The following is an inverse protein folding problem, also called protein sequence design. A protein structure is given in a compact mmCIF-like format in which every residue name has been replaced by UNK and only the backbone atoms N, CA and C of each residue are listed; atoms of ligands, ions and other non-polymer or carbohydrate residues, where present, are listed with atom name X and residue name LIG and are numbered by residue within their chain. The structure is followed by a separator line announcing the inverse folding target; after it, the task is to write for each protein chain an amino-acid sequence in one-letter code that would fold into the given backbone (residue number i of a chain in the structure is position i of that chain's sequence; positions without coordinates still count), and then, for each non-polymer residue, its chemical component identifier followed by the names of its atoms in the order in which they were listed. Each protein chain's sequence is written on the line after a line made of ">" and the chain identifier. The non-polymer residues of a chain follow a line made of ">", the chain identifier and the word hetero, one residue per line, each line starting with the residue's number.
data_IF_320761056292
#
_entry.id   IF_320761056292
#
_cell.length_a   1.000
_cell.length_b   1.000
_cell.length_c   1.000
_cell.angle_alpha   90.00
_cell.angle_beta   90.00
_cell.angle_gamma   90.00
#
_symmetry.space_group_name_H-M   'P 1'
#
loop_
_entity.id
_entity.type
_entity.pdbx_description
1 polymer ?
#
# COMPACT_ATOMS: atom_id res chain seq x y z
N UNK A 1 4.31 -17.93 3.50
CA UNK A 1 5.03 -16.73 2.90
C UNK A 1 5.15 -16.64 1.64
N UNK A 2 4.73 -15.35 0.58
CA UNK A 2 4.97 -15.79 -0.45
C UNK A 2 6.35 -14.92 -1.29
N UNK A 3 7.26 -16.06 -1.82
CA UNK A 3 8.44 -15.32 -1.88
C UNK A 3 9.23 -16.01 -0.66
N UNK A 4 10.73 -16.15 -0.53
CA UNK A 4 11.62 -16.52 0.89
C UNK A 4 12.64 -14.95 0.66
N UNK A 5 12.07 -14.51 1.89
CA UNK A 5 13.20 -13.63 2.33
C UNK A 5 14.58 -13.53 2.42
N UNK A 6 15.19 -14.94 2.44
CA UNK A 6 16.28 -14.94 2.96
C UNK A 6 17.30 -14.57 1.80
N UNK A 7 16.47 -15.05 0.33
CA UNK A 7 17.28 -14.40 -0.75
C UNK A 7 18.14 -13.23 -0.48
N UNK A 8 17.24 -12.28 0.09
CA UNK A 8 18.34 -10.84 0.10
C UNK A 8 18.85 -10.95 1.58
N UNK A 9 19.53 -12.14 2.09
CA UNK A 9 20.04 -11.66 3.31
C UNK A 9 21.49 -11.56 3.32
N UNK A 10 22.31 -11.40 1.63
CA UNK A 10 23.83 -11.35 1.82
C UNK A 10 23.88 -9.37 1.44
N UNK A 11 22.54 -9.33 0.79
CA UNK A 11 22.44 -7.70 1.17
C UNK A 11 22.18 -7.23 1.70
N UNK A 12 21.35 -7.58 2.62
CA UNK A 12 20.44 -6.85 3.86
C UNK A 12 22.11 -6.81 5.07
N UNK A 13 22.59 -7.49 4.81
CA UNK A 13 23.87 -7.44 5.82
C UNK A 13 24.61 -6.80 6.02
N UNK A 14 25.11 -6.38 4.48
CA UNK A 14 26.01 -4.75 4.14
C UNK A 14 25.01 -3.92 4.27
N UNK A 15 23.56 -3.14 4.41
CA UNK A 15 22.66 -2.47 4.29
C UNK A 15 23.32 -1.39 5.73
N UNK A 16 23.40 -0.31 5.57
CA UNK A 16 23.03 0.94 6.98
C UNK A 16 22.35 0.85 7.42
N UNK A 17 21.95 1.04 8.98
CA UNK A 17 20.81 1.07 9.98
C UNK A 17 21.20 2.80 10.03
N UNK A 18 19.71 3.09 10.15
CA UNK A 18 19.11 4.62 10.41
C UNK A 18 18.45 5.12 11.45
N UNK A 19 18.62 5.68 11.66
CA UNK A 19 17.36 6.77 12.73
C UNK A 19 16.00 7.30 12.04
N UNK A 20 15.66 6.72 11.33
CA UNK A 20 14.73 7.40 10.33
C UNK A 20 13.35 6.45 10.46
N UNK A 21 12.08 6.69 10.42
CA UNK A 21 10.83 6.19 10.18
C UNK A 21 10.45 5.41 9.09
N UNK A 22 10.37 4.61 8.52
CA UNK A 22 9.79 4.70 7.27
C UNK A 22 8.35 4.14 7.43
N UNK A 23 7.43 4.97 6.29
CA UNK A 23 6.39 4.47 5.76
C UNK A 23 5.65 3.36 5.11
N UNK A 24 5.50 2.83 5.06
CA UNK A 24 4.25 1.55 3.90
C UNK A 24 2.98 1.87 4.01
N UNK A 25 2.18 2.21 2.82
CA UNK A 25 0.90 2.72 2.91
C UNK A 25 0.02 1.38 2.01
N UNK A 26 -1.21 1.11 2.16
CA UNK A 26 -1.64 0.83 1.12
C UNK A 26 -2.10 2.13 0.46
N UNK A 27 -2.87 2.00 -0.43
CA UNK A 27 -3.87 2.99 -1.39
C UNK A 27 -5.35 3.05 -1.27
N UNK A 28 -5.97 1.47 -1.75
CA UNK A 28 -7.35 1.58 -1.42
C UNK A 28 -7.66 1.34 -0.19
N UNK A 29 -9.08 2.50 0.18
CA UNK A 29 -9.42 2.34 1.79
C UNK A 29 -8.33 2.16 2.84
N UNK A 30 -6.94 2.71 2.26
CA UNK A 30 -6.05 3.37 2.91
C UNK A 30 -6.13 5.04 3.15
N UNK A 31 -5.56 5.24 1.90
CA UNK A 31 -5.27 6.85 1.11
C UNK A 31 -6.36 6.97 0.28
N UNK A 32 -7.17 6.27 0.09
CA UNK A 32 -8.14 6.76 -0.89
C UNK A 32 -9.48 5.71 -0.74
N UNK A 33 -10.67 6.58 -0.63
CA UNK A 33 -11.94 5.20 0.04
C UNK A 33 -12.13 5.06 -1.21
N UNK A 34 -12.52 3.94 -1.40
CA UNK A 34 -13.47 3.06 -2.01
C UNK A 34 -14.95 2.76 -2.16
N UNK A 35 -15.40 3.76 -0.99
CA UNK A 35 -16.90 3.05 -0.82
C UNK A 35 -17.33 3.50 -1.71
N UNK A 36 -17.46 4.85 -2.45
CA UNK A 36 -18.23 5.24 -3.35
C UNK A 36 -18.48 4.04 -4.25
N UNK A 37 -17.48 3.40 -4.67
CA UNK A 37 -17.63 2.28 -6.01
C UNK A 37 -18.25 1.30 -5.50
N UNK A 38 -17.82 0.51 -3.89
CA UNK A 38 -18.75 -0.35 -3.38
C UNK A 38 -20.33 -0.13 -3.05
N UNK A 39 -21.10 1.49 -2.80
CA UNK A 39 -22.29 1.30 -2.75
C UNK A 39 -22.98 1.53 -4.20
N UNK A 40 -22.07 1.85 -4.88
CA UNK A 40 -22.78 1.91 -6.68
C UNK A 40 -22.98 0.69 -6.99
N UNK A 41 -22.16 -0.40 -6.87
CA UNK A 41 -21.87 -1.75 -7.22
C UNK A 41 -21.51 -1.84 -8.49
N UNK A 42 -20.44 -0.86 -8.65
CA UNK A 42 -19.40 -0.43 -9.85
C UNK A 42 -19.57 -1.85 -10.54
N UNK A 43 -18.45 -2.64 -9.57
CA UNK A 43 -17.94 -3.88 -10.21
C UNK A 43 -19.28 -5.35 -10.18
N UNK A 44 -20.03 -4.87 -10.19
CA UNK A 44 -21.34 -5.77 -9.70
C UNK A 44 -21.37 -7.34 -8.80
N UNK A 45 -20.83 -7.06 -7.81
CA UNK A 45 -20.30 -8.08 -6.16
C UNK A 45 -18.69 -8.66 -6.43
N UNK A 46 -18.20 -8.49 -7.90
CA UNK A 46 -17.16 -8.99 -8.28
C UNK A 46 -15.85 -7.86 -6.98
N UNK A 47 -15.44 -8.84 -6.65
CA UNK A 47 -13.86 -8.47 -5.65
C UNK A 47 -12.60 -8.92 -5.98
N UNK A 48 -11.53 -8.47 -5.39
CA UNK A 48 -10.32 -9.15 -6.48
C UNK A 48 -9.54 -8.56 -7.50
N UNK A 49 -9.03 -9.56 -7.93
CA UNK A 49 -8.85 -10.13 -9.28
C UNK A 49 -9.58 -9.99 -10.74
N UNK A 50 -11.07 -10.24 -9.80
CA UNK A 50 -12.16 -10.63 -11.00
C UNK A 50 -12.73 -8.99 -10.92
N UNK A 51 -13.07 -8.13 -9.83
CA UNK A 51 -13.38 -6.63 -9.77
C UNK A 51 -12.30 -6.07 -10.81
N UNK A 52 -10.92 -5.77 -10.56
CA UNK A 52 -9.97 -5.80 -11.02
C UNK A 52 -10.22 -5.92 -13.13
N UNK A 53 -10.36 -7.08 -13.30
CA UNK A 53 -10.51 -7.71 -14.43
C UNK A 53 -11.98 -6.98 -15.24
N UNK A 54 -13.29 -7.18 -14.63
CA UNK A 54 -14.03 -6.03 -14.90
C UNK A 54 -13.72 -5.01 -15.10
N UNK A 55 -13.31 -3.87 -14.52
CA UNK A 55 -12.67 -2.72 -15.10
C UNK A 55 -11.80 -2.81 -16.09
N UNK A 56 -11.02 -3.50 -16.05
CA UNK A 56 -10.38 -3.16 -17.57
C UNK A 56 -10.51 -3.88 -18.55
N UNK A 57 -11.76 -4.92 -18.51
CA UNK A 57 -12.25 -5.60 -20.03
C UNK A 57 -13.57 -5.37 -20.00
N UNK A 58 -14.08 -4.58 -18.88
CA UNK A 58 -15.70 -4.43 -19.48
C UNK A 58 -16.03 -2.43 -19.36
N UNK A 59 -15.73 -2.33 -18.15
CA UNK A 59 -15.64 -0.35 -17.98
C UNK A 59 -14.77 0.37 -18.53
N UNK A 60 -13.42 -0.16 -18.90
CA UNK A 60 -12.05 0.49 -18.80
C UNK A 60 -11.33 1.01 -18.30
N UNK A 61 -10.21 1.11 -18.34
CA UNK A 61 -9.42 1.66 -16.48
C UNK A 61 -9.62 3.14 -16.90
N UNK A 62 -9.51 3.87 -18.24
CA UNK A 62 -9.99 4.95 -18.55
C UNK A 62 -10.91 5.93 -17.73
N UNK A 63 -12.03 5.73 -18.58
CA UNK A 63 -13.54 5.83 -17.92
C UNK A 63 -13.93 5.37 -16.57
N UNK A 64 -13.17 4.61 -15.67
CA UNK A 64 -13.28 4.12 -14.35
C UNK A 64 -12.22 4.94 -13.63
N UNK A 65 -11.50 5.35 -13.76
CA UNK A 65 -10.44 7.01 -13.15
C UNK A 65 -11.01 7.47 -13.80
N UNK A 66 -11.60 7.56 -14.47
CA UNK A 66 -12.27 9.51 -14.73
C UNK A 66 -13.60 9.46 -13.83
N UNK A 67 -14.29 8.64 -13.93
CA UNK A 67 -15.48 8.53 -13.27
C UNK A 67 -15.52 8.79 -11.64
N UNK A 68 -14.53 7.56 -11.07
CA UNK A 68 -14.16 7.57 -9.71
C UNK A 68 -12.67 7.88 -8.87
N UNK A 69 -12.00 8.73 -9.78
CA UNK A 69 -10.95 8.94 -9.06
C UNK A 69 -10.82 10.76 -9.18
N UNK A 70 -10.62 10.70 -10.78
CA UNK A 70 -10.86 12.34 -11.05
C UNK A 70 -11.29 13.77 -10.81
N UNK A 71 -10.92 14.31 -10.25
CA UNK A 71 -11.63 15.42 -9.46
C UNK A 71 -12.18 14.94 -8.59
N UNK A 72 -12.30 13.63 -7.56
CA UNK A 72 -12.79 13.74 -6.76
C UNK A 72 -12.28 14.34 -5.61
N UNK A 73 -12.68 14.64 -4.58
CA UNK A 73 -11.51 14.91 -3.07
C UNK A 73 -10.48 14.22 -2.47
N UNK A 74 -9.41 14.86 -2.49
CA UNK A 74 -8.48 13.50 -2.01
C UNK A 74 -8.16 14.01 -0.68
N UNK A 75 -8.26 13.05 0.07
CA UNK A 75 -8.19 13.36 1.80
C UNK A 75 -6.66 13.69 2.35
N UNK A 76 -6.57 14.79 1.99
CA UNK A 76 -5.11 15.29 2.30
C UNK A 76 -4.54 15.35 3.90
N UNK A 77 -5.19 14.65 4.77
CA UNK A 77 -5.36 14.83 6.25
C UNK A 77 -4.42 13.03 6.48
N UNK A 78 -4.14 12.30 5.64
CA UNK A 78 -3.79 11.24 5.51
C UNK A 78 -2.04 11.44 5.07
N UNK A 79 -1.91 12.06 4.32
CA UNK A 79 -0.68 12.57 3.28
C UNK A 79 0.03 13.47 4.39
N UNK A 80 -0.74 14.30 5.37
CA UNK A 80 0.22 15.25 5.89
C UNK A 80 1.25 14.62 7.22
N UNK A 81 1.02 13.61 7.23
CA UNK A 81 2.35 12.11 7.73
C UNK A 81 2.75 11.64 6.75
N UNK A 82 2.60 12.02 5.32
CA UNK A 82 3.88 11.64 4.45
C UNK A 82 4.90 11.94 4.01
N UNK A 83 6.41 11.70 4.18
CA UNK A 83 7.62 12.57 3.86
C UNK A 83 7.81 11.43 2.31
N UNK A 84 7.83 12.39 1.27
CA UNK A 84 8.08 11.76 -0.13
C UNK A 84 9.76 10.66 0.13
N UNK A 85 10.75 11.04 0.59
CA UNK A 85 11.45 10.15 0.38
C UNK A 85 11.60 9.17 1.83
N UNK A 86 10.19 9.19 2.92
CA UNK A 86 10.54 8.15 3.42
C UNK A 86 9.00 7.33 3.56
N UNK A 87 8.34 7.30 2.15
CA UNK A 87 7.43 6.51 2.17
C UNK A 87 7.31 5.72 1.00
N UNK A 88 6.63 4.48 0.70
CA UNK A 88 6.27 4.12 0.06
C UNK A 88 4.75 3.60 0.15
N UNK A 89 3.78 3.36 -1.46
CA UNK A 89 2.70 3.19 -1.11
C UNK A 89 2.88 2.02 -2.13
N UNK A 90 2.81 1.19 -1.60
CA UNK A 90 2.40 -0.91 -1.76
C UNK A 90 1.38 -0.86 -1.91
N UNK A 91 0.81 -1.45 -3.15
CA UNK A 91 -1.12 -2.14 -3.12
C UNK A 91 -1.18 -3.01 -3.78
N UNK A 92 -1.85 -3.69 -4.05
CA UNK A 92 -2.27 -4.68 -4.84
C UNK A 92 -3.63 -4.78 -5.84
N UNK A 93 -2.86 -5.65 -6.99
CA UNK A 93 -4.03 -5.51 -8.51
C UNK A 93 -3.24 -5.79 -9.47
N UNK A 94 -4.46 -5.26 -10.75
CA UNK A 94 -3.50 -4.81 -11.90
C UNK A 94 -2.42 -3.89 -11.98
N UNK A 95 -0.95 -3.95 -12.37
CA UNK A 95 -0.42 -2.56 -12.07
C UNK A 95 -0.63 -1.21 -12.99
N UNK A 96 -1.75 -1.37 -14.14
CA UNK A 96 -2.03 -0.29 -14.93
C UNK A 96 -3.08 0.38 -14.69
N UNK A 97 -3.95 -0.45 -13.93
CA UNK A 97 -4.93 0.19 -12.86
C UNK A 97 -4.44 0.51 -11.51
N UNK A 98 -3.85 0.22 -11.00
CA UNK A 98 -2.97 0.86 -9.66
C UNK A 98 -2.75 2.37 -9.80
N UNK A 99 -1.37 2.37 -11.23
CA UNK A 99 -0.80 3.08 -11.48
C UNK A 99 -2.09 4.47 -11.63
N UNK A 100 -3.01 4.12 -13.05
CA UNK A 100 -3.78 5.22 -13.10
C UNK A 100 -4.77 5.50 -11.77
N UNK A 101 -4.73 5.08 -11.15
CA UNK A 101 -5.62 5.71 -9.92
C UNK A 101 -5.07 6.38 -9.08
N UNK A 102 -3.26 5.94 -8.85
CA UNK A 102 -2.75 6.95 -8.05
C UNK A 102 -2.18 8.23 -8.81
N UNK A 103 -2.29 7.76 -10.28
CA UNK A 103 -2.11 9.26 -11.19
C UNK A 103 -2.83 10.36 -10.77
N UNK A 104 -4.52 9.54 -11.04
CA UNK A 104 -5.16 10.83 -11.34
C UNK A 104 -5.79 11.48 -9.84
N UNK A 105 -5.31 10.49 -8.52
CA UNK A 105 -5.39 11.60 -7.50
C UNK A 105 -3.41 12.28 -7.02
N UNK A 106 -3.20 12.75 -7.51
CA UNK A 106 -1.77 13.49 -7.81
C UNK A 106 -0.82 12.49 -6.87
N UNK A 107 -0.59 11.52 -6.57
CA UNK A 107 0.12 10.72 -6.05
C UNK A 107 1.71 10.05 -6.35
N UNK A 108 1.32 10.53 -8.00
CA UNK A 108 2.54 9.77 -8.85
C UNK A 108 3.95 10.13 -8.25
N UNK A 109 4.24 11.18 -7.42
CA UNK A 109 5.37 11.78 -6.80
C UNK A 109 6.03 11.04 -6.08
N UNK A 110 5.22 10.31 -5.36
CA UNK A 110 5.77 8.70 -3.86
C UNK A 110 6.52 8.06 -5.06
N UNK A 111 7.08 7.30 -4.10
CA UNK A 111 7.50 5.77 -4.67
C UNK A 111 6.37 4.96 -4.48
N UNK A 112 5.91 3.88 -5.35
CA UNK A 112 5.12 2.98 -5.54
C UNK A 112 5.47 1.76 -5.97
N UNK A 113 4.67 0.92 -5.41
CA UNK A 113 4.99 -0.34 -6.16
C UNK A 113 3.51 -1.38 -5.99
N UNK A 114 3.37 -2.39 -7.13
CA UNK A 114 2.11 -2.86 -6.89
C UNK A 114 2.74 -4.25 -7.16
N UNK A 115 1.74 -5.02 -6.20
CA UNK A 115 1.75 -6.54 -6.25
C UNK A 115 0.60 -7.21 -6.89
N UNK A 116 0.70 -8.58 -7.53
CA UNK A 116 -0.60 -8.76 -8.15
C UNK A 116 -1.56 -9.12 -6.90
N UNK A 117 -1.79 -9.81 -5.73
CA UNK A 117 -1.71 -10.27 -4.71
C UNK A 117 -1.32 -9.61 -3.21
N UNK A 118 -2.73 -9.39 -2.31
CA UNK A 118 -2.15 -9.01 -1.29
C UNK A 118 -0.94 -9.48 -0.24
N UNK A 119 -1.06 -10.94 -0.44
CA UNK A 119 -0.41 -11.73 0.49
C UNK A 119 1.51 -11.33 0.22
N UNK A 120 1.45 -10.81 -1.25
CA UNK A 120 2.79 -10.40 -1.34
C UNK A 120 3.43 -9.23 -1.34
N UNK A 121 2.70 -8.42 -0.66
CA UNK A 121 3.27 -6.87 -0.12
C UNK A 121 4.18 -7.09 0.80
N UNK A 122 4.40 -8.03 1.74
CA UNK A 122 5.55 -8.14 2.69
C UNK A 122 6.67 -8.57 2.28
N UNK A 123 6.83 -9.34 0.95
CA UNK A 123 8.37 -9.92 0.45
C UNK A 123 8.31 -8.85 -0.31
N UNK A 124 7.36 -7.41 -0.79
CA UNK A 124 8.30 -6.66 -1.95
C UNK A 124 8.58 -5.64 -0.78
N UNK A 125 8.00 -5.31 0.22
CA UNK A 125 8.50 -4.36 1.00
C UNK A 125 9.83 -4.53 1.49
N UNK A 126 10.05 -6.09 1.66
CA UNK A 126 11.60 -6.77 2.01
C UNK A 126 12.27 -5.79 1.00
N UNK A 127 12.28 -6.41 -0.06
CA UNK A 127 12.83 -6.29 -1.84
C UNK A 127 12.63 -4.79 -1.96
N UNK A 128 12.14 -3.80 -1.85
CA UNK A 128 12.33 -2.46 -2.06
C UNK A 128 12.85 -1.82 -0.88
N UNK A 129 12.98 -2.23 0.53
CA UNK A 129 14.02 -1.62 1.86
C UNK A 129 15.62 -2.27 0.98
N UNK A 130 15.71 -3.56 1.05
CA UNK A 130 17.11 -3.58 0.63
C UNK A 130 17.28 -3.28 -0.86
N UNK A 131 17.01 -3.54 -2.05
CA UNK A 131 17.35 -3.12 -3.31
C UNK A 131 17.22 -1.58 -3.57
N UNK A 132 15.86 -0.53 -3.22
CA UNK A 132 15.79 0.41 -3.36
C UNK A 132 16.01 1.31 -2.42
N UNK A 133 15.52 1.50 -1.10
CA UNK A 133 15.66 1.90 -0.19
C UNK A 133 17.37 2.11 0.72
N UNK A 134 18.00 0.89 0.30
CA UNK A 134 19.10 0.48 0.71
C UNK A 134 19.77 0.94 2.05
N UNK A 135 18.54 0.96 2.79
CA UNK A 135 19.24 1.73 4.27
C UNK A 135 18.26 0.57 4.92
N UNK A 136 18.32 -0.51 6.25
CA UNK A 136 17.70 -0.15 7.29
C UNK A 136 17.06 0.70 8.17
N UNK A 137 15.69 1.12 8.08
CA UNK A 137 15.04 2.02 9.06
C UNK A 137 15.04 1.49 10.66
N UNK A 138 14.61 2.46 11.49
CA UNK A 138 14.81 2.09 12.81
C UNK A 138 13.17 1.98 13.20
N UNK A 139 12.39 2.63 12.73
CA UNK A 139 11.30 2.08 12.11
C UNK A 139 10.25 1.97 11.09
N UNK A 140 9.71 0.68 11.00
CA UNK A 140 8.70 0.71 9.71
C UNK A 140 7.19 0.86 10.20
N UNK A 141 6.50 1.63 9.55
CA UNK A 141 5.12 2.28 10.15
C UNK A 141 4.23 1.90 8.83
N UNK A 142 3.57 0.66 8.76
CA UNK A 142 2.54 0.04 8.31
C UNK A 142 1.47 0.52 7.86
N UNK A 143 0.18 1.25 6.71
CA UNK A 143 -0.22 1.73 7.22
C UNK A 143 -1.72 0.75 6.45
N UNK A 144 -2.79 0.09 6.43
CA UNK A 144 -3.17 -0.96 5.75
C UNK A 144 -4.62 -1.03 6.28
N UNK A 145 -5.86 -0.94 5.58
CA UNK A 145 -7.71 -1.44 5.88
C UNK A 145 -7.52 -2.81 6.00
N UNK A 146 -6.87 -3.87 5.20
CA UNK A 146 -6.31 -5.53 5.40
C UNK A 146 -5.28 -6.04 5.96
N UNK A 147 -4.66 -5.57 7.12
CA UNK A 147 -3.36 -5.71 7.39
C UNK A 147 -3.04 -7.08 8.39
N UNK A 148 -3.79 -8.06 7.31
CA UNK A 148 -3.70 -10.22 8.17
C UNK A 148 -2.45 -10.41 7.26
N UNK A 149 -1.97 -10.34 6.21
CA UNK A 149 -0.48 -10.51 5.62
C UNK A 149 0.45 -10.28 6.89
N UNK A 150 0.56 -8.53 6.97
CA UNK A 150 1.49 -8.23 7.64
C UNK A 150 1.63 -8.74 9.38
N UNK A 151 0.32 -9.06 9.70
CA UNK A 151 0.41 -8.77 11.10
C UNK A 151 1.10 -11.01 11.31
N UNK A 152 0.68 -12.21 9.96
CA UNK A 152 1.06 -13.18 10.21
C UNK A 152 2.50 -13.05 9.79
N UNK A 153 3.30 -12.20 9.51
CA UNK A 153 4.51 -12.00 9.27
C UNK A 153 5.62 -11.26 10.02
N UNK A 154 4.49 -10.08 10.48
CA UNK A 154 5.40 -9.42 11.49
C UNK A 154 6.91 -9.55 12.35
N UNK A 155 6.62 -11.09 12.83
CA UNK A 155 7.55 -11.22 13.65
C UNK A 155 8.85 -11.93 12.96
N UNK A 156 8.76 -12.80 11.48
CA UNK A 156 9.34 -12.64 10.61
C UNK A 156 10.38 -11.80 9.93
N UNK A 157 9.46 -10.77 9.67
CA UNK A 157 10.16 -9.54 9.18
C UNK A 157 11.08 -8.68 10.07
N UNK A 158 10.64 -8.27 11.17
CA UNK A 158 11.24 -7.45 12.26
C UNK A 158 12.60 -8.41 12.50
N UNK A 159 12.97 -10.04 12.71
CA UNK A 159 13.85 -10.39 12.92
C UNK A 159 14.60 -10.86 11.71
N UNK A 160 13.99 -10.51 10.72
CA UNK A 160 15.01 -10.70 9.31
C UNK A 160 16.06 -9.31 9.36
N UNK A 161 14.96 -7.68 9.08
CA UNK A 161 15.21 -6.55 8.67
C UNK A 161 16.02 -6.23 10.39
N UNK A 162 15.94 -6.62 11.61
CA UNK A 162 16.29 -6.36 13.04
C UNK A 162 16.03 -4.63 13.00
N UNK A 163 14.55 -4.76 12.57
CA UNK A 163 13.75 -2.96 12.89
C UNK A 163 12.38 -3.75 13.19
N UNK A 164 11.91 -2.33 13.98
CA UNK A 164 10.52 -2.56 14.76
C UNK A 164 9.93 -2.42 13.90
N UNK A 165 8.35 -3.16 13.46
CA UNK A 165 7.16 -2.68 12.76
C UNK A 165 6.31 -2.65 13.42
N UNK A 166 5.30 -1.67 13.02
CA UNK A 166 3.94 -0.89 13.55
C UNK A 166 3.27 -0.91 12.88
N UNK A 167 1.96 -1.72 12.95
CA UNK A 167 1.01 -1.72 11.84
C UNK A 167 -0.24 -1.25 12.41
N UNK A 168 -0.72 -0.19 11.85
CA UNK A 168 -1.80 0.60 12.02
C UNK A 168 -2.65 -0.10 10.70
N UNK A 169 -4.15 -0.52 11.30
CA UNK A 169 -5.46 -0.81 10.90
C UNK A 169 -5.77 0.81 10.72
N UNK A 170 -6.52 1.06 9.21
CA UNK A 170 -6.76 2.35 8.44
C UNK A 170 -8.32 1.88 8.78
N UNK A 171 -9.43 2.35 9.09
CA UNK A 171 -10.76 2.46 8.44
C UNK A 171 -11.59 3.76 7.96
N UNK A 172 -11.62 3.69 6.67
CA UNK A 172 -11.71 5.01 5.89
C UNK A 172 -13.09 4.89 6.01
N UNK A 173 -14.55 5.81 6.19
CA UNK A 173 -15.73 6.08 6.16
C UNK A 173 -16.03 6.73 4.40
N UNK A 174 -15.38 8.19 4.20
CA UNK A 174 -15.05 8.26 3.34
C UNK A 174 -14.20 9.49 2.99
N UNK A 175 -13.90 9.97 1.65
CA UNK A 175 -12.92 11.08 1.39
C UNK A 175 -13.07 12.22 2.25
N UNK A 176 -13.56 12.34 2.90
CA UNK A 176 -14.03 14.11 3.68
C UNK A 176 -13.81 13.80 4.99
N UNK A 177 -13.67 12.64 5.95
CA UNK A 177 -13.78 12.31 7.21
C UNK A 177 -12.34 11.94 7.71
N UNK A 178 -12.12 12.05 8.37
CA UNK A 178 -10.37 11.62 9.39
C UNK A 178 -10.88 10.25 9.54
N UNK A 179 -9.98 9.16 9.23
CA UNK A 179 -9.99 7.95 9.24
C UNK A 179 -9.64 7.42 10.66
N UNK A 180 -10.06 6.48 10.97
CA UNK A 180 -9.41 5.78 12.18
C UNK A 180 -8.38 5.17 11.78
N UNK A 181 -7.62 5.34 13.12
CA UNK A 181 -6.30 4.87 13.20
C UNK A 181 -6.01 3.60 13.99
N UNK A 182 -5.96 2.96 14.54
CA UNK A 182 -4.91 1.88 15.62
C UNK A 182 -4.22 1.25 15.54
N UNK A 183 -2.70 1.19 16.10
CA UNK A 183 -1.92 0.39 16.09
C UNK A 183 -2.62 -0.92 16.64
N UNK A 184 -1.96 -2.16 16.12
CA UNK A 184 -2.48 -3.44 16.21
C UNK A 184 -0.97 -4.11 17.18
N UNK A 185 -1.31 -4.89 18.22
CA UNK A 185 -0.27 -5.81 18.94
C UNK A 185 0.63 -6.53 17.98
#
# INVERSE_FOLDING_TARGET
>A
MFGDINIFKDKKDILPKKEEIFIVSDFDDTIFSTQEIIKKDVRKGRRGNEGNKYIEEVIGIENFVKDYYEKKEFPNHVIKRFEKENTLILTAGFDNLQKAKIEAVGLHHFPVKVVYESKEKPFEMVKYIVEKLKFIPKEIHIFEDRPEHFIETKAELEDFLNTKIKIFLVEMKDNFSEPTIKELD
#
